data_IF_604945367399
#
_entry.id   IF_604945367399
#
_cell.length_a   1.000
_cell.length_b   1.000
_cell.length_c   1.000
_cell.angle_alpha   90.00
_cell.angle_beta   90.00
_cell.angle_gamma   90.00
#
_symmetry.space_group_name_H-M   'P 1'
#
loop_
_entity.id
_entity.type
_entity.pdbx_description
1 polymer ?
#
# COMPACT_ATOMS: atom_id res chain seq x y z
N UNK A 1 -25.04 -12.46 15.04
CA UNK A 1 -23.41 -12.85 15.20
C UNK A 1 -22.86 -13.92 14.14
N UNK A 2 -21.64 -13.16 13.66
CA UNK A 2 -20.73 -14.45 12.99
C UNK A 2 -19.71 -15.29 13.88
N UNK A 3 -20.36 -16.70 13.00
CA UNK A 3 -19.90 -17.76 13.79
C UNK A 3 -18.48 -18.50 13.20
N UNK A 4 -17.92 -18.20 13.94
CA UNK A 4 -15.83 -18.79 13.64
C UNK A 4 -16.11 -19.79 14.61
N UNK A 5 -15.16 -21.19 14.33
CA UNK A 5 -15.25 -22.34 15.17
C UNK A 5 -13.46 -21.43 16.45
N UNK A 6 -12.73 -20.39 15.51
CA UNK A 6 -11.71 -20.12 16.67
C UNK A 6 -12.17 -19.00 17.13
N UNK A 7 -13.62 -18.29 16.90
CA UNK A 7 -13.90 -17.27 18.08
C UNK A 7 -14.33 -17.81 18.96
N UNK A 8 -15.05 -18.99 19.42
CA UNK A 8 -15.42 -19.92 20.54
C UNK A 8 -14.28 -19.45 21.53
N UNK A 9 -13.14 -19.53 21.32
CA UNK A 9 -11.52 -20.18 21.61
C UNK A 9 -11.14 -19.00 22.23
N UNK A 10 -11.20 -17.46 21.49
CA UNK A 10 -10.93 -16.65 21.34
C UNK A 10 -11.35 -15.68 22.84
N UNK A 11 -9.62 -15.12 23.71
CA UNK A 11 -10.26 -14.39 24.72
C UNK A 11 -10.44 -15.25 26.10
N UNK A 12 -10.81 -16.29 26.22
CA UNK A 12 -11.27 -16.86 27.08
C UNK A 12 -10.18 -17.22 28.23
N UNK A 13 -8.98 -17.11 28.29
CA UNK A 13 -7.59 -17.06 29.31
C UNK A 13 -6.71 -16.49 28.96
N UNK A 14 -6.29 -15.51 29.92
CA UNK A 14 -5.21 -14.15 29.61
C UNK A 14 -3.93 -14.80 28.73
N UNK A 15 -3.34 -14.34 27.77
CA UNK A 15 -2.52 -14.42 27.08
C UNK A 15 -2.41 -14.68 25.92
N UNK A 16 -1.66 -14.29 25.32
CA UNK A 16 -1.36 -14.51 23.69
C UNK A 16 -1.79 -15.20 22.80
N UNK A 17 -2.83 -15.30 21.61
CA UNK A 17 -3.26 -15.90 20.64
C UNK A 17 -3.37 -15.41 19.50
N UNK A 18 -2.25 -16.08 18.77
CA UNK A 18 -2.31 -16.09 16.64
C UNK A 18 -2.72 -17.08 15.90
N UNK A 19 -3.60 -15.78 14.80
CA UNK A 19 -4.20 -16.68 13.70
C UNK A 19 -3.14 -16.16 12.47
N UNK A 20 -3.24 -17.23 11.33
CA UNK A 20 -2.59 -16.66 10.56
C UNK A 20 -3.95 -16.56 8.98
N UNK A 21 -4.25 -15.75 8.76
CA UNK A 21 -5.01 -15.87 7.71
C UNK A 21 -4.45 -16.71 6.32
N UNK A 22 -5.24 -17.68 6.10
CA UNK A 22 -5.23 -18.30 5.07
C UNK A 22 -6.11 -19.17 4.07
N UNK A 23 -6.09 -18.28 2.98
CA UNK A 23 -7.09 -18.34 2.05
C UNK A 23 -8.57 -18.70 2.49
N UNK A 24 -8.75 -16.85 3.25
CA UNK A 24 -10.18 -16.55 3.66
C UNK A 24 -10.43 -16.89 5.18
N UNK A 25 -9.54 -18.18 5.75
CA UNK A 25 -10.00 -18.44 6.70
C UNK A 25 -8.59 -18.35 8.18
N UNK A 26 -9.29 -17.86 9.13
CA UNK A 26 -8.04 -17.90 10.39
C UNK A 26 -7.90 -19.56 10.85
N UNK A 27 -6.70 -19.47 10.85
CA UNK A 27 -5.86 -20.74 11.51
C UNK A 27 -4.74 -20.44 12.48
N UNK A 28 -4.92 -21.30 13.48
CA UNK A 28 -4.19 -21.37 15.01
C UNK A 28 -2.50 -21.11 14.52
N UNK A 29 -2.26 -20.32 14.81
CA UNK A 29 -0.53 -20.60 14.74
C UNK A 29 0.03 -21.45 16.22
N UNK A 30 0.71 -22.46 15.54
CA UNK A 30 1.32 -23.30 16.74
C UNK A 30 2.52 -21.83 17.64
N UNK A 31 2.23 -22.44 19.08
CA UNK A 31 2.49 -21.34 19.96
C UNK A 31 4.45 -21.44 19.92
N UNK A 32 4.76 -22.58 19.58
CA UNK A 32 6.43 -22.57 19.64
C UNK A 32 6.87 -21.96 18.13
N UNK A 33 5.75 -21.06 17.49
CA UNK A 33 6.76 -20.16 16.13
C UNK A 33 5.72 -18.92 16.65
N UNK A 34 5.43 -18.36 17.62
CA UNK A 34 5.19 -17.00 17.81
C UNK A 34 6.30 -16.49 18.07
N UNK A 35 5.99 -14.96 17.35
CA UNK A 35 6.92 -14.22 16.84
C UNK A 35 7.66 -14.53 15.12
N UNK A 36 6.84 -15.56 15.01
CA UNK A 36 7.75 -15.50 13.35
C UNK A 36 6.66 -15.22 12.67
N UNK A 37 6.79 -14.09 11.53
CA UNK A 37 5.49 -14.03 10.99
C UNK A 37 6.16 -13.89 9.49
N UNK A 38 5.62 -14.74 8.28
CA UNK A 38 5.74 -14.73 6.50
C UNK A 38 5.54 -13.41 6.24
N UNK A 39 6.31 -12.74 5.10
CA UNK A 39 6.50 -11.53 5.01
C UNK A 39 5.21 -11.56 3.78
N UNK A 40 4.71 -12.65 3.21
CA UNK A 40 3.75 -12.50 2.43
C UNK A 40 2.56 -13.13 3.01
N UNK A 41 2.19 -12.77 4.14
CA UNK A 41 0.89 -12.69 5.03
C UNK A 41 0.32 -12.13 5.90
N UNK A 42 -1.00 -12.19 6.35
CA UNK A 42 -0.96 -11.18 7.04
C UNK A 42 -1.60 -12.69 8.14
N UNK A 43 -1.76 -11.73 9.52
CA UNK A 43 -1.89 -12.13 11.03
C UNK A 43 -2.95 -11.36 11.65
N UNK A 44 -4.18 -12.47 12.94
CA UNK A 44 -5.00 -11.32 13.93
C UNK A 44 -4.36 -11.95 15.11
N UNK A 45 -4.33 -10.82 16.33
CA UNK A 45 -3.28 -11.54 17.33
C UNK A 45 -4.27 -10.98 18.46
N UNK A 46 -5.14 -12.18 19.37
CA UNK A 46 -5.75 -11.22 20.52
C UNK A 46 -4.76 -11.04 21.75
N UNK A 47 -4.24 -10.16 22.44
CA UNK A 47 -4.02 -9.84 23.57
C UNK A 47 -4.70 -9.95 24.87
N UNK A 48 -5.09 -11.11 26.06
CA UNK A 48 -5.84 -11.21 27.17
C UNK A 48 -5.34 -11.03 28.04
N UNK A 49 -5.91 -9.88 28.93
CA UNK A 49 -5.18 -9.50 30.26
C UNK A 49 -6.04 -9.23 30.99
N UNK A 50 -6.15 -9.84 32.31
CA UNK A 50 -6.95 -10.14 33.26
C UNK A 50 -7.03 -8.44 34.25
N UNK A 51 -8.08 -7.67 34.51
CA UNK A 51 -7.15 -6.02 35.19
C UNK A 51 -7.67 -6.97 36.85
N UNK A 52 -7.23 -5.90 37.34
CA UNK A 52 -7.31 -5.82 39.22
C UNK A 52 -8.67 -6.31 39.50
N UNK A 53 -9.98 -5.52 38.72
CA UNK A 53 -11.21 -5.79 38.96
C UNK A 53 -11.67 -7.30 38.83
N UNK A 54 -10.61 -8.16 37.80
CA UNK A 54 -11.25 -9.65 37.39
C UNK A 54 -11.76 -9.48 36.02
N UNK A 55 -12.39 -8.17 35.33
CA UNK A 55 -12.80 -8.02 33.82
C UNK A 55 -11.66 -8.53 33.28
N UNK A 56 -11.60 -9.05 31.97
CA UNK A 56 -10.87 -9.09 30.84
C UNK A 56 -10.81 -8.09 30.24
N UNK A 57 -9.58 -7.46 28.99
CA UNK A 57 -9.39 -6.68 28.41
C UNK A 57 -8.39 -7.09 27.67
N UNK A 58 -9.01 -6.66 25.90
CA UNK A 58 -8.01 -7.24 25.06
C UNK A 58 -7.79 -5.80 23.84
N UNK A 59 -6.15 -6.71 23.80
CA UNK A 59 -6.01 -5.63 22.22
C UNK A 59 -5.68 -6.54 21.18
N UNK A 60 -6.56 -6.48 20.23
CA UNK A 60 -6.78 -7.22 18.59
C UNK A 60 -6.15 -6.33 18.05
N UNK A 61 -4.65 -7.44 17.24
CA UNK A 61 -4.33 -7.05 16.05
C UNK A 61 -3.97 -7.00 15.04
N UNK A 62 -4.25 -6.40 14.02
CA UNK A 62 -3.77 -7.43 12.71
C UNK A 62 -2.37 -6.75 12.17
N UNK A 63 -1.63 -8.12 11.71
CA UNK A 63 -0.40 -7.41 11.35
C UNK A 63 -0.12 -8.13 9.63
N UNK A 64 0.13 -6.87 9.29
CA UNK A 64 0.38 -6.95 7.63
C UNK A 64 1.77 -7.18 6.69
N UNK A 65 2.13 -8.15 6.59
CA UNK A 65 3.67 -8.15 5.65
C UNK A 65 3.55 -7.23 4.75
N UNK A 66 4.88 -7.28 4.28
CA UNK A 66 5.66 -6.15 3.21
C UNK A 66 4.89 -6.90 1.68
N UNK A 67 4.50 -8.32 1.82
CA UNK A 67 4.46 -8.69 0.28
C UNK A 67 2.88 -9.63 0.38
N UNK A 68 2.23 -9.58 1.42
CA UNK A 68 0.89 -9.87 1.67
C UNK A 68 -0.26 -9.61 0.78
N UNK A 69 -1.07 -10.73 0.31
CA UNK A 69 -2.04 -10.36 -0.93
C UNK A 69 -2.94 -9.30 -0.24
N UNK A 70 -3.87 -8.81 -1.26
CA UNK A 70 -5.37 -7.69 -0.84
C UNK A 70 -5.84 -8.54 -0.08
N UNK A 71 -6.24 -10.00 -0.41
CA UNK A 71 -7.51 -10.58 -0.09
C UNK A 71 -7.05 -11.13 1.37
N UNK A 72 -5.87 -11.05 1.50
CA UNK A 72 -5.30 -11.83 3.13
C UNK A 72 -5.15 -10.46 3.88
N UNK A 73 -4.49 -9.21 3.24
CA UNK A 73 -4.83 -8.08 4.26
C UNK A 73 -6.17 -7.34 4.45
N UNK A 74 -7.16 -7.64 3.89
CA UNK A 74 -8.74 -7.43 3.61
C UNK A 74 -8.50 -8.08 4.55
N UNK A 75 -9.06 -9.81 4.10
CA UNK A 75 -9.63 -10.72 5.29
C UNK A 75 -8.61 -10.59 7.00
N UNK A 76 -7.57 -10.05 7.29
CA UNK A 76 -7.29 -9.78 8.59
C UNK A 76 -7.85 -8.74 9.60
N UNK A 77 -8.27 -7.72 8.27
CA UNK A 77 -9.20 -6.69 8.97
C UNK A 77 -10.43 -6.90 9.21
N UNK A 78 -11.32 -7.40 8.43
CA UNK A 78 -12.93 -8.11 8.43
C UNK A 78 -12.61 -9.51 9.98
N UNK A 79 -11.53 -10.06 10.11
CA UNK A 79 -11.42 -10.89 11.15
C UNK A 79 -11.69 -10.01 12.38
N UNK A 80 -10.81 -9.17 12.36
CA UNK A 80 -10.33 -8.33 13.53
C UNK A 80 -11.41 -7.68 13.65
N UNK A 81 -12.59 -6.90 13.09
CA UNK A 81 -13.90 -6.42 13.14
C UNK A 81 -14.99 -7.34 14.02
N UNK A 82 -14.65 -8.41 13.25
CA UNK A 82 -15.93 -10.02 13.82
C UNK A 82 -15.23 -10.15 15.16
N UNK A 83 -14.00 -10.38 15.49
CA UNK A 83 -13.97 -11.01 16.87
C UNK A 83 -14.11 -9.77 17.95
N UNK A 84 -13.65 -8.51 17.03
CA UNK A 84 -14.35 -7.50 17.95
C UNK A 84 -16.05 -7.51 18.60
N UNK A 85 -16.70 -7.11 17.63
CA UNK A 85 -18.65 -7.97 17.83
C UNK A 85 -18.13 -9.18 18.52
N UNK A 86 -17.73 -10.36 18.39
CA UNK A 86 -17.26 -11.39 19.21
C UNK A 86 -17.18 -10.85 20.44
N UNK A 87 -16.52 -9.98 21.13
CA UNK A 87 -16.18 -9.70 22.78
C UNK A 87 -16.84 -9.23 23.01
N UNK A 88 -17.85 -8.40 22.29
CA UNK A 88 -18.83 -7.67 22.62
C UNK A 88 -18.39 -5.95 22.54
N UNK A 89 -17.47 -5.59 21.27
CA UNK A 89 -17.11 -4.02 20.96
C UNK A 89 -15.94 -3.83 22.09
N UNK A 90 -15.05 -4.81 22.94
CA UNK A 90 -14.93 -4.83 23.94
C UNK A 90 -12.85 -4.77 23.74
N UNK A 91 -12.58 -4.88 22.78
CA UNK A 91 -11.19 -4.65 22.42
C UNK A 91 -10.99 -3.19 21.59
N UNK A 92 -9.34 -3.24 21.94
CA UNK A 92 -9.08 -1.84 21.21
C UNK A 92 -8.25 -2.53 20.24
N UNK A 93 -8.55 -2.14 18.81
CA UNK A 93 -8.34 -2.36 17.96
C UNK A 93 -6.92 -1.62 17.02
N UNK A 94 -5.97 -2.30 16.79
CA UNK A 94 -4.74 -2.21 16.31
C UNK A 94 -4.24 -2.47 14.74
N UNK A 95 -3.74 -1.64 13.71
CA UNK A 95 -2.84 -2.15 12.65
C UNK A 95 -1.68 -1.70 12.72
N UNK A 96 -0.98 -3.24 12.79
CA UNK A 96 0.33 -3.11 12.63
C UNK A 96 0.82 -3.76 11.07
N UNK A 97 1.91 -2.90 10.77
CA UNK A 97 2.62 -3.28 9.76
C UNK A 97 3.98 -3.44 9.70
N UNK A 98 4.73 -4.71 8.86
CA UNK A 98 5.83 -5.00 8.69
C UNK A 98 7.40 -3.80 9.07
N UNK A 99 7.98 -4.04 10.24
CA UNK A 99 9.04 -3.22 10.32
C UNK A 99 8.68 -1.58 11.08
N UNK A 100 6.85 -1.44 10.98
CA UNK A 100 6.60 0.02 11.89
C UNK A 100 5.74 -0.71 12.88
N UNK A 101 5.89 -2.15 13.66
CA UNK A 101 5.04 -2.01 14.67
C UNK A 101 5.09 -1.22 16.01
N UNK A 102 3.51 -1.51 16.74
CA UNK A 102 3.80 -0.67 17.76
C UNK A 102 4.38 -1.04 18.55
N UNK A 103 5.21 -0.10 19.93
CA UNK A 103 5.31 -0.83 21.29
C UNK A 103 4.73 -1.81 21.55
N UNK A 104 3.11 -1.86 21.74
CA UNK A 104 2.52 -2.83 22.47
C UNK A 104 2.81 -4.21 22.09
N UNK A 105 2.61 -4.14 20.16
CA UNK A 105 2.99 -5.64 19.90
C UNK A 105 4.30 -6.14 19.79
N UNK A 106 5.30 -5.07 19.64
CA UNK A 106 6.68 -6.11 20.12
C UNK A 106 7.14 -6.18 20.82
N UNK A 107 6.29 -5.59 22.22
CA UNK A 107 6.71 -6.22 23.77
C UNK A 107 5.52 -7.44 23.68
N UNK A 108 5.08 -8.13 23.20
CA UNK A 108 4.55 -9.70 23.24
C UNK A 108 5.88 -10.77 23.09
N UNK A 109 6.79 -10.30 22.27
CA UNK A 109 7.67 -10.91 21.97
C UNK A 109 9.04 -10.92 22.61
N UNK A 110 9.10 -11.50 23.46
CA UNK A 110 10.44 -11.17 24.29
C UNK A 110 12.02 -11.41 23.76
N UNK A 111 11.64 -12.15 22.71
CA UNK A 111 12.71 -13.16 21.62
C UNK A 111 12.87 -11.89 20.67
N UNK A 112 12.18 -11.06 20.40
CA UNK A 112 12.02 -10.14 19.56
C UNK A 112 11.07 -10.86 17.81
N UNK A 113 10.82 -10.22 16.80
CA UNK A 113 9.83 -10.86 15.51
C UNK A 113 10.85 -10.89 14.55
N UNK A 114 10.74 -12.21 14.29
CA UNK A 114 11.30 -12.95 12.81
C UNK A 114 10.50 -13.23 11.51
N UNK A 115 11.12 -12.34 10.77
CA UNK A 115 10.36 -12.14 9.39
C UNK A 115 11.11 -13.32 8.89
N UNK A 116 10.33 -14.07 8.07
CA UNK A 116 10.11 -15.15 6.95
C UNK A 116 9.88 -14.84 5.36
N UNK A 117 10.74 -15.15 4.57
CA UNK A 117 9.90 -15.07 3.41
C UNK A 117 9.53 -16.11 3.17
N UNK A 118 8.23 -15.62 1.77
CA UNK A 118 7.06 -16.46 1.65
C UNK A 118 5.93 -15.91 2.04
N UNK A 119 5.31 -17.21 2.50
CA UNK A 119 3.39 -17.20 2.49
C UNK A 119 3.08 -18.36 1.88
N UNK A 120 1.57 -18.28 2.98
CA UNK A 120 0.41 -18.68 2.12
C UNK A 120 0.21 -18.27 0.54
N UNK A 121 -0.15 -19.04 -0.38
CA UNK A 121 -0.95 -18.29 -1.54
C UNK A 121 -1.83 -17.54 -1.56
N UNK A 122 -2.02 -16.85 -2.02
CA UNK A 122 -3.54 -16.03 -1.88
C UNK A 122 -4.81 -16.66 -2.74
N UNK A 123 -6.03 -16.86 -1.38
CA UNK A 123 -7.39 -17.21 -1.07
C UNK A 123 -7.90 -16.68 -3.34
N UNK A 124 -7.68 -15.64 -3.75
CA UNK A 124 -8.25 -15.09 -4.81
C UNK A 124 -7.97 -15.34 -6.59
N UNK A 125 -8.52 -16.14 -6.78
CA UNK A 125 -8.13 -16.49 -8.12
C UNK A 125 -7.75 -15.43 -9.14
N UNK A 126 -7.17 -15.78 -10.16
CA UNK A 126 -6.17 -14.39 -10.35
C UNK A 126 -7.14 -14.27 -12.11
N UNK A 127 -8.34 -13.90 -11.28
CA UNK A 127 -9.08 -13.29 -12.86
C UNK A 127 -8.46 -12.05 -13.26
N UNK A 128 -7.65 -12.19 -14.96
CA UNK A 128 -7.31 -11.11 -15.29
C UNK A 128 -8.42 -10.32 -15.68
N UNK A 129 -8.73 -8.88 -15.19
CA UNK A 129 -10.02 -8.01 -15.69
C UNK A 129 -8.82 -7.58 -17.09
N UNK A 130 -10.13 -7.48 -18.17
CA UNK A 130 -9.67 -7.60 -19.96
C UNK A 130 -8.87 -6.34 -19.48
N UNK A 131 -7.92 -6.17 -20.11
CA UNK A 131 -6.73 -5.08 -20.32
C UNK A 131 -7.27 -4.08 -20.53
N UNK A 132 -7.34 -3.26 -19.27
CA UNK A 132 -8.04 -1.64 -19.33
C UNK A 132 -7.73 -1.33 -20.21
N UNK A 133 -8.00 -0.83 -21.46
CA UNK A 133 -7.64 0.70 -22.19
C UNK A 133 -8.02 1.92 -21.52
N UNK A 134 -6.57 1.37 -20.69
CA UNK A 134 -5.87 3.01 -20.49
C UNK A 134 -5.54 3.75 -20.97
N UNK A 135 -5.97 5.61 -20.91
CA UNK A 135 -4.90 6.13 -21.72
C UNK A 135 -4.77 7.55 -20.94
N UNK A 136 -4.12 7.64 -20.39
CA UNK A 136 -4.25 8.58 -19.39
C UNK A 136 -2.75 9.64 -19.87
N UNK A 137 -2.92 10.76 -18.89
CA UNK A 137 -1.35 11.83 -18.91
C UNK A 137 -1.11 12.19 -17.40
N UNK A 138 0.21 11.49 -16.83
CA UNK A 138 0.21 12.13 -15.29
C UNK A 138 1.28 12.90 -15.25
N UNK A 139 1.31 14.64 -14.88
CA UNK A 139 2.34 15.14 -14.60
C UNK A 139 3.00 15.64 -13.23
N UNK A 140 3.98 14.97 -13.15
CA UNK A 140 5.02 14.98 -12.04
C UNK A 140 5.85 16.38 -12.06
N UNK A 141 5.74 17.11 -11.10
CA UNK A 141 5.84 18.26 -10.44
C UNK A 141 6.62 18.77 -8.86
N UNK A 142 7.54 19.20 -8.97
CA UNK A 142 7.66 19.50 -7.55
C UNK A 142 9.18 19.50 -7.44
N UNK A 143 9.60 20.15 -6.22
CA UNK A 143 11.33 20.13 -5.31
C UNK A 143 11.15 19.27 -4.07
N UNK A 144 10.94 19.84 -3.30
CA UNK A 144 10.90 18.80 -1.76
C UNK A 144 9.72 18.03 -2.17
N UNK A 145 8.45 18.12 -2.22
CA UNK A 145 7.05 17.39 -2.13
C UNK A 145 6.76 17.11 -3.62
N UNK A 146 7.14 16.09 -4.21
CA UNK A 146 6.94 15.70 -6.03
C UNK A 146 5.45 15.06 -5.97
N UNK A 147 4.21 15.29 -6.41
CA UNK A 147 2.80 15.16 -6.68
C UNK A 147 2.51 14.34 -8.18
N UNK A 148 2.14 13.79 -8.24
CA UNK A 148 1.80 13.17 -9.76
C UNK A 148 -0.09 13.76 -9.98
N UNK A 149 -0.28 14.73 -10.73
CA UNK A 149 -1.86 14.56 -10.92
C UNK A 149 -1.92 14.81 -12.54
N UNK A 150 -3.25 14.06 -12.72
CA UNK A 150 -3.73 13.80 -13.88
C UNK A 150 -4.11 15.27 -14.74
N UNK A 151 -3.89 14.93 -16.02
CA UNK A 151 -3.86 16.35 -17.04
C UNK A 151 -4.22 15.45 -18.55
N UNK A 152 -4.96 16.83 -19.01
CA UNK A 152 -5.11 15.94 -20.46
C UNK A 152 -4.54 15.00 -21.50
N UNK A 153 -4.54 14.09 -22.35
CA UNK A 153 -3.36 13.65 -22.82
C UNK A 153 -3.23 14.16 -24.20
N UNK A 154 -2.46 15.09 -23.98
CA UNK A 154 -2.09 15.81 -25.44
C UNK A 154 -0.79 16.82 -24.89
N UNK A 155 0.17 16.96 -25.73
CA UNK A 155 1.32 17.54 -26.10
C UNK A 155 1.15 19.29 -25.39
N UNK A 156 -0.14 19.96 -25.51
CA UNK A 156 -0.13 20.87 -24.79
C UNK A 156 -0.18 20.83 -23.36
N UNK A 157 -0.42 19.57 -22.62
CA UNK A 157 -0.11 19.65 -21.34
C UNK A 157 1.57 19.33 -20.36
N UNK A 158 2.42 19.11 -22.11
CA UNK A 158 3.92 18.99 -21.59
C UNK A 158 4.19 20.26 -20.98
N UNK A 159 5.57 20.49 -20.94
CA UNK A 159 6.84 21.44 -20.75
C UNK A 159 8.18 20.96 -20.65
N UNK A 160 9.20 21.09 -20.41
CA UNK A 160 10.46 20.87 -21.05
C UNK A 160 10.88 20.94 -19.66
N UNK A 161 10.02 22.01 -18.33
CA UNK A 161 10.70 21.87 -17.17
C UNK A 161 10.49 20.39 -16.24
N UNK A 162 9.39 20.04 -16.40
CA UNK A 162 9.09 18.79 -15.49
C UNK A 162 9.03 17.01 -16.55
N UNK A 163 8.46 16.42 -15.30
CA UNK A 163 8.11 14.77 -15.99
C UNK A 163 6.91 14.75 -16.29
N UNK A 164 6.76 13.65 -17.18
CA UNK A 164 5.12 13.17 -17.64
C UNK A 164 5.32 11.79 -17.46
N UNK A 165 4.57 11.00 -17.05
CA UNK A 165 3.82 9.62 -17.40
C UNK A 165 2.86 9.53 -18.15
N UNK A 166 2.51 9.00 -19.29
CA UNK A 166 1.86 8.48 -20.59
C UNK A 166 1.95 6.81 -20.17
N UNK A 167 0.54 6.46 -19.80
CA UNK A 167 0.01 5.48 -19.28
C UNK A 167 -0.90 4.71 -20.04
N UNK A 168 -0.47 3.93 -21.31
CA UNK A 168 -1.23 3.31 -21.86
C UNK A 168 -1.42 1.83 -22.11
N UNK A 169 -1.77 1.67 -20.23
CA UNK A 169 -1.94 0.09 -19.94
C UNK A 169 -1.30 -0.72 -19.82
N UNK A 170 -0.82 -1.07 -20.96
CA UNK A 170 0.38 -2.32 -20.74
C UNK A 170 2.03 -1.41 -21.35
N UNK A 171 1.47 -0.79 -21.94
CA UNK A 171 3.06 0.28 -22.13
C UNK A 171 3.01 1.93 -21.64
N UNK A 172 3.92 2.11 -20.75
CA UNK A 172 4.19 2.93 -19.60
C UNK A 172 5.37 4.18 -19.72
N UNK A 173 5.45 4.85 -20.19
CA UNK A 173 6.11 6.25 -21.04
C UNK A 173 6.42 6.84 -19.50
N UNK A 174 7.92 6.96 -19.49
CA UNK A 174 8.02 7.87 -18.09
C UNK A 174 8.98 9.10 -19.13
N UNK A 175 8.51 10.11 -19.84
CA UNK A 175 8.65 11.22 -20.25
C UNK A 175 9.37 12.34 -19.21
N UNK A 176 10.74 12.78 -19.72
CA UNK A 176 11.28 14.03 -18.64
C UNK A 176 11.83 14.90 -19.65
N UNK A 177 11.07 16.05 -19.39
CA UNK A 177 11.27 17.55 -20.00
C UNK A 177 13.41 17.51 -19.94
N UNK A 178 13.87 18.02 -20.65
CA UNK A 178 15.39 19.10 -20.95
C UNK A 178 15.36 19.51 -19.70
N UNK A 179 14.82 20.50 -19.32
CA UNK A 179 14.70 20.65 -17.51
C UNK A 179 14.34 20.47 -16.63
N UNK A 180 13.92 19.50 -16.13
CA UNK A 180 13.19 18.95 -14.99
C UNK A 180 14.59 18.14 -14.59
N UNK A 181 14.11 18.51 -13.39
CA UNK A 181 14.92 18.61 -11.94
C UNK A 181 15.28 16.61 -11.58
N UNK A 182 16.02 16.60 -11.19
CA UNK A 182 16.29 15.21 -10.28
C UNK A 182 15.54 14.96 -9.72
N UNK A 183 14.84 15.48 -8.26
CA UNK A 183 14.01 14.85 -7.40
C UNK A 183 12.53 14.94 -8.31
N UNK A 184 12.18 15.48 -9.25
CA UNK A 184 10.87 14.86 -10.69
C UNK A 184 11.36 13.88 -11.26
N UNK A 185 12.54 13.27 -11.55
CA UNK A 185 12.47 12.20 -12.42
C UNK A 185 12.63 11.04 -11.41
N UNK A 186 13.43 11.38 -10.09
CA UNK A 186 13.26 10.31 -9.25
C UNK A 186 12.00 9.83 -8.86
N UNK A 187 10.95 10.70 -8.43
CA UNK A 187 9.96 10.67 -7.97
C UNK A 187 8.43 9.78 -9.59
N UNK A 188 8.57 10.39 -11.04
CA UNK A 188 8.18 9.75 -11.57
C UNK A 188 9.22 8.31 -11.79
N UNK A 189 9.85 7.82 -11.68
CA UNK A 189 10.46 6.60 -11.35
C UNK A 189 9.81 5.60 -10.33
N UNK A 190 9.71 6.30 -9.08
CA UNK A 190 8.70 5.88 -8.29
C UNK A 190 7.24 5.67 -8.67
N UNK A 191 6.77 6.79 -9.20
CA UNK A 191 5.33 6.54 -9.44
C UNK A 191 5.10 5.79 -10.77
N UNK A 192 5.86 5.41 -12.02
CA UNK A 192 5.49 4.75 -12.83
C UNK A 192 6.13 3.18 -12.82
N UNK A 193 7.19 3.16 -11.96
CA UNK A 193 7.08 1.36 -11.26
C UNK A 193 6.18 1.05 -10.22
N UNK A 194 4.91 2.17 -9.62
CA UNK A 194 4.41 1.75 -8.83
C UNK A 194 2.79 1.58 -10.02
N UNK A 195 2.84 2.16 -10.74
CA UNK A 195 1.66 2.33 -11.74
C UNK A 195 2.01 0.75 -12.25
N UNK A 196 3.19 0.11 -13.01
CA UNK A 196 3.47 -1.27 -13.33
C UNK A 196 3.18 -1.79 -12.20
N UNK A 197 4.18 -2.47 -11.05
CA UNK A 197 3.66 -3.35 -10.10
C UNK A 197 2.36 -3.18 -9.39
N UNK A 198 2.04 -2.18 -8.90
CA UNK A 198 0.80 -2.68 -8.18
C UNK A 198 -0.78 -2.43 -9.18
N UNK A 199 -0.84 -1.38 -9.84
CA UNK A 199 -1.90 -1.38 -10.86
C UNK A 199 -2.25 -2.36 -11.85
N UNK A 200 -0.82 -2.86 -12.37
CA UNK A 200 -0.64 -3.81 -13.47
C UNK A 200 -0.48 -5.09 -13.21
N UNK A 201 -0.03 -5.38 -11.77
CA UNK A 201 0.57 -6.50 -11.03
C UNK A 201 1.65 -6.74 -11.90
N UNK A 202 3.03 -5.68 -12.32
CA UNK A 202 4.28 -6.16 -12.77
C UNK A 202 3.98 -6.36 -14.49
N UNK A 203 2.93 -6.67 -15.11
CA UNK A 203 2.93 -6.77 -16.18
C UNK A 203 2.85 -5.97 -17.40
N UNK A 204 3.50 -4.48 -16.98
CA UNK A 204 3.54 -3.51 -18.11
C UNK A 204 4.55 -3.47 -18.56
N UNK A 205 5.48 -2.90 -19.06
CA UNK A 205 6.40 -2.47 -19.76
C UNK A 205 7.11 -0.57 -18.65
N UNK A 206 7.68 -0.04 -18.41
CA UNK A 206 8.19 1.18 -17.97
C UNK A 206 9.23 1.53 -19.12
N UNK A 207 9.06 2.50 -20.25
CA UNK A 207 10.31 2.86 -20.49
C UNK A 207 10.16 4.73 -20.17
N UNK A 208 11.74 4.90 -19.99
CA UNK A 208 12.45 5.99 -19.79
C UNK A 208 12.73 6.91 -20.74
N UNK A 209 11.72 8.43 -20.96
CA UNK A 209 12.10 9.11 -22.49
C UNK A 209 12.79 9.89 -22.35
N UNK A 210 13.87 10.53 -22.80
CA UNK A 210 13.72 12.33 -22.70
C UNK A 210 13.33 12.98 -23.70
N UNK A 211 13.26 14.43 -23.26
CA UNK A 211 12.98 15.16 -24.38
C UNK A 211 13.19 14.90 -26.01
N UNK A 212 13.01 14.52 -26.67
CA UNK A 212 13.40 14.47 -27.98
C UNK A 212 12.83 12.67 -28.94
N UNK A 213 12.67 12.23 -27.48
CA UNK A 213 12.85 10.69 -28.33
C UNK A 213 11.27 10.46 -28.16
N UNK A 214 10.62 9.39 -29.39
CA UNK A 214 9.17 9.61 -29.66
C UNK A 214 9.08 8.00 -30.65
N UNK A 215 8.99 7.48 -29.43
CA UNK A 215 8.56 6.04 -29.98
C UNK A 215 7.49 5.51 -30.58
N UNK A 216 7.37 4.61 -31.64
CA UNK A 216 5.96 4.54 -32.19
C UNK A 216 4.45 4.55 -31.37
N UNK A 217 4.41 3.90 -29.87
CA UNK A 217 3.12 3.93 -29.46
C UNK A 217 3.11 5.37 -28.42
N UNK A 218 4.18 5.93 -28.72
CA UNK A 218 4.03 7.84 -27.79
C UNK A 218 3.61 8.58 -29.07
N UNK A 219 3.79 8.15 -30.48
CA UNK A 219 3.20 9.36 -31.25
C UNK A 219 2.21 8.69 -31.67
N UNK A 220 1.73 7.58 -31.85
CA UNK A 220 0.08 6.70 -32.17
C UNK A 220 -0.96 7.46 -31.17
N UNK A 221 -0.22 7.91 -29.72
CA UNK A 221 -1.36 8.58 -28.20
C UNK A 221 -1.32 9.74 -28.81
N UNK A 222 -0.03 10.66 -29.01
CA UNK A 222 -0.69 11.94 -28.50
C UNK A 222 0.05 12.91 -30.29
N UNK A 223 0.31 12.09 -31.54
CA UNK A 223 0.90 12.53 -32.77
C UNK A 223 2.53 12.98 -32.71
N UNK A 224 2.83 13.86 -33.74
CA UNK A 224 3.98 14.24 -33.62
C UNK A 224 4.09 15.43 -32.71
N UNK A 225 5.62 15.24 -31.74
CA UNK A 225 5.94 16.42 -30.88
C UNK A 225 5.91 17.62 -31.64
N UNK A 226 5.58 18.55 -31.14
CA UNK A 226 5.33 20.00 -31.54
C UNK A 226 6.64 20.54 -30.66
N UNK A 227 7.12 22.30 -30.93
CA UNK A 227 7.90 22.72 -29.57
C UNK A 227 7.34 23.22 -28.48
N UNK A 228 8.12 22.88 -27.25
CA UNK A 228 7.19 22.74 -25.84
C UNK A 228 7.58 23.81 -25.03
N UNK A 229 6.81 24.94 -24.72
CA UNK A 229 7.16 25.92 -23.88
C UNK A 229 8.08 25.23 -22.42
N UNK A 230 8.39 26.53 -21.94
CA UNK A 230 9.46 26.60 -20.88
C UNK A 230 8.37 26.47 -19.80
N UNK A 231 9.08 25.37 -18.86
CA UNK A 231 8.31 25.23 -17.65
C UNK A 231 8.15 26.33 -16.79
N UNK A 232 7.10 26.27 -15.66
CA UNK A 232 6.57 27.27 -15.13
C UNK A 232 7.96 27.24 -13.36
N UNK A 233 8.59 28.50 -12.89
CA UNK A 233 9.69 28.08 -11.75
C UNK A 233 9.12 28.63 -10.67
N UNK A 234 7.83 28.26 -10.43
CA UNK A 234 7.20 28.36 -9.07
C UNK A 234 7.08 26.89 -8.19
N UNK A 235 8.23 26.36 -7.63
CA UNK A 235 8.34 25.49 -7.07
C UNK A 235 8.37 25.73 -5.16
N UNK A 236 8.35 27.23 -5.23
CA UNK A 236 8.50 27.64 -3.22
C UNK A 236 6.89 27.76 -3.18
N UNK A 237 6.01 28.08 -3.73
CA UNK A 237 4.76 27.85 -2.89
C UNK A 237 4.14 26.20 -2.87
N UNK A 238 4.65 25.52 -3.36
CA UNK A 238 4.23 24.02 -3.12
C UNK A 238 4.60 23.49 -1.66
N UNK A 239 5.74 23.83 -1.02
CA UNK A 239 6.20 23.17 0.15
C UNK A 239 6.15 23.55 1.56
N UNK A 240 5.60 24.81 1.43
CA UNK A 240 5.34 25.60 2.53
C UNK A 240 4.18 25.12 3.47
N UNK A 241 2.81 24.27 2.68
CA UNK A 241 1.72 23.77 3.57
C UNK A 241 1.94 22.37 4.39
N UNK A 242 3.13 21.94 4.05
CA UNK A 242 3.06 20.06 5.01
C UNK A 242 3.05 20.02 6.19
N UNK A 243 3.74 21.19 7.05
CA UNK A 243 4.10 20.50 8.32
C UNK A 243 3.67 21.29 9.11
N UNK A 244 3.01 21.05 10.37
CA UNK A 244 2.82 21.01 11.82
C UNK A 244 1.01 21.65 11.97
N UNK A 245 -0.20 20.65 11.65
CA UNK A 245 -1.26 20.56 12.56
C UNK A 245 -1.25 19.31 12.72
N UNK A 246 -1.68 18.99 13.96
CA UNK A 246 -2.31 17.48 14.45
C UNK A 246 -4.22 18.09 14.19
N UNK A 247 -4.77 17.48 13.49
CA UNK A 247 -6.27 17.98 13.59
C UNK A 247 -7.10 17.10 13.91
N UNK A 248 -7.91 17.44 14.71
CA UNK A 248 -9.25 16.59 15.32
C UNK A 248 -10.31 16.15 14.18
N UNK A 249 -10.89 15.39 13.46
CA UNK A 249 -11.99 15.51 12.79
C UNK A 249 -12.72 14.57 13.33
N UNK A 250 -14.50 14.67 13.22
CA UNK A 250 -15.69 14.10 13.65
C UNK A 250 -15.75 13.64 11.61
N UNK A 251 -15.99 12.37 12.20
CA UNK A 251 -16.61 11.29 10.42
C UNK A 251 -18.04 11.29 10.80
#
# INVERSE_FOLDING_TARGET
MVYHPEFEAAGRQPGLQVWRVEKLDLVAVPKELYGSFYTGDAYVLLFSVRNRAGNMQYDLHFWLGNECSQDESGAAAIFTVQMDDHLGGQPVQHREVQGFESTAFSGYFKNGIKYKPGGVASGFRHVVPNLVDVKRLLHVKGRRTVRATEVPLSWASFNQGDCFIVDLGANIYQWCGSKSNRFERLKATQVAKGIRDNERSGRARVDVLEEGMQPDGLVEALGSMPSLPEGEADDVKADASNRKIAKLYKV
#
